data_IF_195325066624
#
_entry.id   IF_195325066624
#
_cell.length_a   1.000
_cell.length_b   1.000
_cell.length_c   1.000
_cell.angle_alpha   90.00
_cell.angle_beta   90.00
_cell.angle_gamma   90.00
#
_symmetry.space_group_name_H-M   'P 1'
#
loop_
_entity.id
_entity.type
_entity.pdbx_description
1 polymer ?
#
# COMPACT_ATOMS: atom_id res chain seq x y z
N UNK A 1 -2.90 -15.64 -12.18
CA UNK A 1 -2.07 -15.10 -12.53
C UNK A 1 -0.69 -14.12 -11.92
N UNK A 2 0.26 -14.65 -12.62
CA UNK A 2 1.36 -14.33 -11.92
C UNK A 2 1.85 -13.07 -11.48
N UNK A 3 2.36 -12.86 -10.45
CA UNK A 3 2.74 -11.40 -9.74
C UNK A 3 2.99 -10.15 -10.84
N UNK A 4 3.93 -10.60 -11.44
CA UNK A 4 5.01 -10.39 -12.45
C UNK A 4 3.70 -9.48 -13.71
N UNK A 5 2.90 -10.43 -13.95
CA UNK A 5 1.71 -9.65 -15.12
C UNK A 5 1.09 -8.55 -14.75
N UNK A 6 0.33 -8.50 -13.18
CA UNK A 6 0.11 -7.87 -12.51
C UNK A 6 0.32 -6.72 -12.37
N UNK A 7 1.65 -6.35 -11.93
CA UNK A 7 2.81 -5.59 -11.41
C UNK A 7 2.62 -4.43 -12.71
N UNK A 8 3.35 -5.08 -13.80
CA UNK A 8 3.15 -4.80 -15.18
C UNK A 8 2.05 -4.15 -15.92
N UNK A 9 0.64 -4.09 -15.41
CA UNK A 9 -0.50 -4.01 -16.13
C UNK A 9 -0.86 -2.39 -15.09
N UNK A 10 -0.40 -2.74 -13.65
CA UNK A 10 -1.14 -1.36 -12.64
C UNK A 10 0.30 -0.43 -13.20
N UNK A 11 1.53 -1.12 -13.39
CA UNK A 11 2.49 0.00 -13.90
C UNK A 11 2.28 0.93 -15.30
N UNK A 12 2.19 0.10 -16.10
CA UNK A 12 1.65 0.55 -17.66
C UNK A 12 2.86 0.03 -18.32
N UNK A 13 1.80 -0.13 -19.84
CA UNK A 13 2.67 -0.30 -20.93
C UNK A 13 3.64 0.45 -20.93
N UNK A 14 5.01 -0.39 -20.34
CA UNK A 14 6.64 0.38 -20.43
C UNK A 14 6.91 0.35 -18.94
N UNK A 15 6.43 -0.57 -18.36
CA UNK A 15 6.96 -1.22 -17.46
C UNK A 15 8.35 -2.15 -17.37
N UNK A 16 9.67 -1.83 -17.52
CA UNK A 16 10.60 -2.60 -18.09
C UNK A 16 11.14 -3.34 -16.48
N UNK A 17 11.87 -4.39 -16.59
CA UNK A 17 12.58 -5.11 -15.69
C UNK A 17 13.78 -4.20 -14.82
N UNK A 18 13.94 -3.14 -15.30
CA UNK A 18 15.38 -2.21 -14.65
C UNK A 18 13.74 -1.43 -13.33
N UNK A 19 12.60 -1.34 -14.26
CA UNK A 19 11.58 -0.41 -13.07
C UNK A 19 11.31 -1.56 -11.72
N UNK A 20 11.55 -3.19 -11.97
CA UNK A 20 11.33 -3.92 -10.73
C UNK A 20 12.15 -3.42 -9.34
N UNK A 21 13.76 -3.22 -9.72
CA UNK A 21 14.53 -2.81 -9.06
C UNK A 21 13.88 -1.19 -8.09
N UNK A 22 12.96 -0.91 -8.90
CA UNK A 22 12.76 0.51 -7.87
C UNK A 22 11.21 0.08 -7.35
N UNK A 23 10.86 -1.22 -7.16
CA UNK A 23 9.48 -1.54 -6.18
C UNK A 23 9.83 -2.65 -5.44
N UNK A 24 11.30 -2.79 -5.55
CA UNK A 24 11.91 -4.37 -4.69
C UNK A 24 11.88 -4.13 -2.99
N UNK A 25 12.23 -2.89 -2.91
CA UNK A 25 12.36 -2.44 -1.43
C UNK A 25 10.51 -2.58 -0.62
N UNK A 26 10.04 -2.28 -0.99
CA UNK A 26 8.42 -2.46 -1.03
C UNK A 26 8.39 -3.88 -0.96
N UNK A 27 8.10 -4.31 -1.87
CA UNK A 27 7.89 -6.15 -2.25
C UNK A 27 8.10 -7.20 -1.03
N UNK A 28 9.90 -6.58 -0.75
CA UNK A 28 10.83 -7.43 0.42
C UNK A 28 10.31 -6.79 1.41
N UNK A 29 9.81 -5.96 1.78
CA UNK A 29 9.18 -5.21 3.05
C UNK A 29 7.69 -6.09 3.46
N UNK A 30 6.81 -6.09 2.22
CA UNK A 30 5.64 -6.70 2.59
C UNK A 30 5.68 -8.38 2.58
N UNK A 31 6.57 -8.81 1.63
CA UNK A 31 6.82 -10.40 2.05
C UNK A 31 7.32 -10.89 3.35
N UNK A 32 8.06 -9.40 4.18
CA UNK A 32 8.31 -9.92 5.30
C UNK A 32 10.11 -10.51 5.28
N UNK A 33 10.83 -9.97 4.47
CA UNK A 33 11.94 -10.38 4.53
C UNK A 33 12.88 -10.12 5.74
N UNK A 34 13.75 -10.73 6.49
CA UNK A 34 14.39 -10.58 7.78
C UNK A 34 15.02 -9.28 7.49
N UNK A 35 15.45 -8.66 6.68
CA UNK A 35 16.45 -7.52 6.08
C UNK A 35 15.53 -5.77 7.01
N UNK A 36 13.90 -6.23 6.73
CA UNK A 36 13.78 -5.28 6.90
C UNK A 36 13.02 -5.26 8.38
N UNK A 37 13.13 -4.49 9.59
CA UNK A 37 12.53 -4.37 10.60
C UNK A 37 10.88 -4.37 10.40
N UNK A 38 10.04 -4.29 11.32
CA UNK A 38 8.64 -4.58 11.55
C UNK A 38 8.04 -3.34 10.87
N UNK A 39 8.90 -2.19 11.55
CA UNK A 39 8.50 -0.97 10.61
C UNK A 39 9.47 0.03 10.24
N UNK A 40 9.37 0.68 9.09
CA UNK A 40 10.12 0.79 7.85
C UNK A 40 9.45 2.50 6.67
N UNK A 41 10.70 3.42 6.96
CA UNK A 41 10.82 3.87 6.03
C UNK A 41 11.01 3.70 5.14
N UNK A 42 10.04 3.06 3.75
CA UNK A 42 10.16 2.68 2.37
C UNK A 42 10.33 3.36 1.16
N UNK A 43 11.85 3.64 0.62
CA UNK A 43 11.74 4.64 -0.88
C UNK A 43 10.95 3.74 -1.78
N UNK A 44 10.13 4.53 -2.75
CA UNK A 44 9.47 3.02 -3.55
C UNK A 44 9.93 4.39 -5.26
N UNK A 45 11.17 4.77 -5.79
CA UNK A 45 11.29 5.07 -6.62
C UNK A 45 10.07 4.85 -7.98
N UNK A 46 10.25 3.94 -8.10
CA UNK A 46 8.50 4.21 -9.38
C UNK A 46 7.82 5.02 -9.08
N UNK A 47 6.94 5.19 -8.04
CA UNK A 47 6.45 6.16 -7.82
C UNK A 47 6.82 7.63 -7.18
N UNK A 48 7.95 7.60 -7.00
CA UNK A 48 8.58 9.01 -6.76
C UNK A 48 7.73 9.12 -5.46
N UNK A 49 7.89 8.28 -4.26
CA UNK A 49 7.29 8.44 -3.19
C UNK A 49 8.41 8.12 -1.93
N UNK A 50 8.24 8.23 -0.70
CA UNK A 50 8.67 7.21 0.65
C UNK A 50 7.18 7.30 1.67
N UNK A 51 7.00 6.15 2.22
CA UNK A 51 6.26 5.72 3.21
C UNK A 51 7.13 5.45 4.75
N UNK A 52 6.34 5.46 5.47
CA UNK A 52 6.28 4.93 6.69
C UNK A 52 5.24 3.83 6.77
N UNK A 53 5.75 2.46 6.91
CA UNK A 53 4.96 1.41 6.51
C UNK A 53 5.23 0.62 8.01
N UNK A 54 4.40 -0.37 8.58
CA UNK A 54 4.20 -1.56 9.26
C UNK A 54 4.01 -2.31 9.12
N UNK A 55 4.46 -3.64 9.59
CA UNK A 55 3.56 -4.96 9.09
C UNK A 55 3.64 -5.70 10.55
N UNK A 56 1.95 -5.71 11.26
CA UNK A 56 1.63 -5.64 12.44
C UNK A 56 0.73 -6.53 12.64
N UNK A 57 0.08 -6.58 13.64
CA UNK A 57 -1.87 -7.57 14.21
C UNK A 57 -2.65 -6.48 14.22
N UNK A 58 -3.84 -6.32 14.06
CA UNK A 58 -4.46 -5.32 14.50
C UNK A 58 -5.72 -5.95 14.94
N UNK A 59 -6.63 -5.96 16.04
CA UNK A 59 -8.05 -5.71 16.68
C UNK A 59 -8.58 -5.29 15.26
N UNK A 60 -9.57 -6.27 14.27
CA UNK A 60 -10.16 -5.64 13.14
C UNK A 60 -11.57 -6.21 13.51
N UNK A 61 -12.33 -5.36 14.57
CA UNK A 61 -13.94 -5.65 14.74
C UNK A 61 -13.53 -6.84 16.01
N UNK A 62 -13.88 -7.91 15.87
CA UNK A 62 -13.33 -9.44 16.58
C UNK A 62 -12.18 -10.50 16.44
N UNK A 63 -11.88 -9.45 15.35
CA UNK A 63 -11.00 -10.49 14.12
C UNK A 63 -9.19 -10.30 14.05
N UNK A 64 -8.22 -10.81 15.80
CA UNK A 64 -6.90 -10.30 15.23
C UNK A 64 -6.69 -10.37 13.90
N UNK A 65 -6.29 -9.77 13.32
CA UNK A 65 -5.91 -9.76 11.66
C UNK A 65 -4.13 -9.18 11.28
N UNK A 66 -3.62 -10.27 10.04
CA UNK A 66 -2.06 -9.06 9.86
C UNK A 66 -2.27 -8.00 9.00
N UNK A 67 -1.89 -7.44 9.01
CA UNK A 67 -1.92 -5.83 8.85
C UNK A 67 -0.33 -5.17 8.00
N UNK A 68 -1.15 -4.18 6.74
CA UNK A 68 0.22 -3.51 5.82
C UNK A 68 -0.56 -2.55 6.86
N UNK A 69 -0.02 -2.14 7.39
CA UNK A 69 0.27 0.19 7.52
C UNK A 69 0.69 0.65 7.11
N UNK A 70 -0.29 2.02 6.22
CA UNK A 70 0.22 2.54 5.78
C UNK A 70 0.41 3.97 6.41
N UNK A 71 1.38 4.49 6.84
CA UNK A 71 0.87 5.53 8.40
C UNK A 71 1.33 7.14 7.70
N UNK A 72 2.21 6.55 6.82
CA UNK A 72 2.59 8.43 6.40
C UNK A 72 3.03 8.34 5.09
N UNK A 73 2.95 9.24 4.00
CA UNK A 73 3.20 8.91 2.65
C UNK A 73 3.52 10.43 2.27
N UNK A 74 4.69 10.51 1.26
CA UNK A 74 5.36 11.86 1.21
C UNK A 74 5.90 11.76 -0.53
N UNK A 75 5.17 12.37 -0.93
CA UNK A 75 5.18 12.71 -2.52
C UNK A 75 5.54 14.23 -3.07
N UNK A 76 6.70 14.28 -3.66
CA UNK A 76 7.20 15.50 -4.21
C UNK A 76 6.07 16.76 -4.87
N UNK A 77 5.33 17.42 -5.01
CA UNK A 77 4.73 18.40 -5.23
C UNK A 77 5.01 18.57 -6.63
N UNK A 78 5.99 18.37 -7.41
CA UNK A 78 6.06 18.24 -8.69
C UNK A 78 5.52 16.56 -9.65
N UNK A 79 5.36 15.97 -8.67
CA UNK A 79 4.76 14.59 -9.29
C UNK A 79 3.47 14.10 -8.76
N UNK A 80 2.70 15.19 -7.71
CA UNK A 80 1.68 14.76 -7.64
C UNK A 80 0.65 15.27 -8.57
N UNK A 81 -0.84 14.93 -8.43
CA UNK A 81 -1.70 14.96 -9.67
C UNK A 81 -1.75 14.03 -11.17
N UNK A 82 -0.53 12.86 -10.61
CA UNK A 82 -0.15 12.24 -12.00
C UNK A 82 -0.81 10.73 -11.86
N UNK A 83 -1.23 10.31 -11.02
CA UNK A 83 -1.80 9.36 -10.70
C UNK A 83 -0.99 8.24 -9.83
N UNK A 84 -0.17 8.50 -9.63
CA UNK A 84 1.02 7.62 -8.65
C UNK A 84 0.67 7.44 -7.78
N UNK A 85 0.16 8.13 -7.16
CA UNK A 85 -0.22 7.44 -5.16
C UNK A 85 -1.84 6.39 -5.58
N UNK A 86 -2.15 6.55 -6.98
CA UNK A 86 -3.36 5.51 -7.32
C UNK A 86 -3.00 4.41 -7.13
N UNK A 87 -1.73 4.02 -8.84
CA UNK A 87 -1.00 3.12 -8.95
C UNK A 87 -0.18 2.69 -7.74
N UNK A 88 0.44 3.22 -7.16
CA UNK A 88 0.86 2.78 -5.71
C UNK A 88 0.23 1.87 -4.93
N UNK A 89 -1.28 2.74 -4.30
CA UNK A 89 -2.11 1.99 -3.75
C UNK A 89 -2.73 0.38 -4.42
N UNK A 90 -2.77 0.59 -5.62
CA UNK A 90 -3.47 -0.48 -6.65
C UNK A 90 -2.45 -2.12 -5.92
N UNK A 91 -1.21 -1.52 -6.33
CA UNK A 91 0.22 -2.34 -6.04
C UNK A 91 0.41 -2.91 -4.42
N UNK A 92 -0.01 -2.07 -3.70
CA UNK A 92 0.07 -2.30 -2.60
C UNK A 92 -1.17 -3.24 -1.98
N UNK A 93 -2.37 -2.87 -2.45
CA UNK A 93 -3.34 -3.74 -2.43
C UNK A 93 -3.39 -5.28 -2.67
N UNK A 94 -2.63 -5.41 -4.19
CA UNK A 94 -2.31 -6.76 -4.75
C UNK A 94 -1.53 -7.55 -4.38
N UNK A 95 -0.67 -7.18 -3.27
CA UNK A 95 0.74 -7.54 -2.67
C UNK A 95 0.03 -8.31 -1.26
N UNK A 96 -0.57 -7.46 -1.18
CA UNK A 96 -1.56 -7.60 0.36
C UNK A 96 -2.16 -8.19 0.53
N UNK A 97 -3.45 -8.72 -0.71
CA UNK A 97 -4.23 -9.66 -0.89
C UNK A 97 -3.60 -11.22 -1.01
N UNK A 98 -2.69 -11.27 -1.77
CA UNK A 98 -1.74 -12.55 -1.98
C UNK A 98 -1.26 -12.75 -0.93
N UNK A 99 -1.06 -12.18 0.16
CA UNK A 99 -0.39 -13.04 1.36
C UNK A 99 -1.65 -12.47 2.62
N UNK A 100 -2.94 -12.69 2.48
CA UNK A 100 -3.87 -12.18 3.78
C UNK A 100 -3.65 -11.12 4.23
N UNK A 101 -3.01 -10.39 3.80
CA UNK A 101 -2.50 -8.84 4.80
C UNK A 101 -3.86 -8.12 4.32
N UNK A 102 -4.16 -7.27 5.74
CA UNK A 102 -5.06 -6.10 5.58
C UNK A 102 -4.67 -4.81 5.16
N UNK A 103 -4.67 -4.08 4.42
CA UNK A 103 -4.29 -2.88 4.21
C UNK A 103 -4.71 -2.27 5.35
N UNK A 104 -4.08 -1.31 6.13
CA UNK A 104 -4.53 0.09 7.25
C UNK A 104 -3.97 0.98 6.84
N UNK A 105 -4.73 2.41 6.37
CA UNK A 105 -3.82 3.54 6.43
C UNK A 105 -4.43 4.08 6.95
N UNK A 106 -3.47 4.95 7.84
CA UNK A 106 -3.46 5.85 9.29
C UNK A 106 -3.24 6.94 8.55
N UNK A 107 -3.42 8.32 9.77
CA UNK A 107 -3.75 9.67 9.30
C UNK A 107 -3.93 9.85 8.36
N UNK A 108 -5.27 9.96 7.77
CA UNK A 108 -6.33 10.52 6.84
C UNK A 108 -6.86 12.04 7.33
N UNK A 109 -6.04 13.09 7.31
CA UNK A 109 -6.43 14.57 7.36
C UNK A 109 -6.76 15.18 6.49
N UNK A 110 -6.63 13.85 5.03
CA UNK A 110 -7.51 14.85 4.34
C UNK A 110 -8.19 14.26 3.40
N UNK A 111 -9.26 15.10 3.40
CA UNK A 111 -10.70 14.77 3.11
C UNK A 111 -10.63 14.19 1.33
N UNK A 112 -9.35 14.78 0.54
CA UNK A 112 -9.32 14.46 -0.59
C UNK A 112 -8.85 12.65 -0.73
N UNK A 113 -7.71 12.19 -0.14
CA UNK A 113 -7.57 11.35 0.26
C UNK A 113 -8.86 10.26 1.00
N UNK A 114 -9.37 10.81 1.87
CA UNK A 114 -10.39 10.09 2.56
C UNK A 114 -11.58 9.09 1.33
N UNK A 115 -11.97 10.81 0.68
CA UNK A 115 -12.63 10.30 -1.00
C UNK A 115 -12.29 9.02 -1.82
N UNK A 116 -11.01 9.21 -1.75
CA UNK A 116 -10.34 8.50 -2.82
C UNK A 116 -10.38 6.98 -1.86
N UNK A 117 -10.09 6.63 -0.85
CA UNK A 117 -10.10 5.65 0.20
C UNK A 117 -11.35 5.02 -0.13
N UNK A 118 -12.57 5.94 0.40
CA UNK A 118 -13.90 5.22 0.31
C UNK A 118 -14.49 4.57 -1.01
N UNK A 119 -14.24 5.07 -2.42
CA UNK A 119 -13.91 4.71 -3.41
C UNK A 119 -13.55 3.35 -3.95
N UNK A 120 -12.54 3.10 -3.05
CA UNK A 120 -11.53 1.70 -3.23
C UNK A 120 -12.23 0.60 -2.30
N UNK A 121 -13.70 0.67 -1.15
CA UNK A 121 -13.73 0.30 -0.46
C UNK A 121 -13.28 0.38 1.32
N UNK A 122 -12.74 1.27 0.83
CA UNK A 122 -11.99 1.48 2.64
C UNK A 122 -13.17 1.38 3.39
N UNK A 123 -13.12 0.94 4.40
CA UNK A 123 -14.12 1.36 5.78
C UNK A 123 -13.16 1.89 6.79
N UNK A 124 -13.76 2.80 7.38
CA UNK A 124 -13.65 3.79 8.41
C UNK A 124 -13.90 3.12 9.41
N UNK A 125 -12.75 3.12 10.42
CA UNK A 125 -12.60 1.93 11.70
C UNK A 125 -11.90 2.87 13.05
N UNK A 126 -13.06 3.31 14.34
CA UNK A 126 -12.83 4.18 14.87
C UNK A 126 -11.93 5.38 15.31
N UNK A 127 -12.46 6.38 15.59
CA UNK A 127 -12.59 7.63 15.63
C UNK A 127 -11.03 8.43 14.55
N UNK A 128 -12.07 8.60 13.46
CA UNK A 128 -11.68 9.39 12.35
C UNK A 128 -10.26 9.10 11.74
N UNK A 129 -9.48 8.13 12.23
CA UNK A 129 -7.93 8.36 11.56
C UNK A 129 -7.85 7.36 10.79
N UNK A 130 -8.53 6.08 10.68
CA UNK A 130 -7.80 5.16 9.87
C UNK A 130 -9.00 4.21 9.01
N UNK A 131 -7.90 3.51 8.03
CA UNK A 131 -9.15 3.44 6.38
C UNK A 131 -8.52 1.93 6.39
N UNK A 132 -9.47 0.70 6.03
CA UNK A 132 -9.33 -1.00 5.62
C UNK A 132 -9.89 -1.34 4.44
N UNK A 133 -8.93 -2.09 3.99
CA UNK A 133 -9.36 -2.96 2.82
C UNK A 133 -9.57 -4.50 2.80
N UNK A 134 -10.82 -4.30 2.78
CA UNK A 134 -11.42 -5.89 2.97
C UNK A 134 -11.62 -6.28 1.90
N UNK A 135 -10.62 -6.33 1.14
CA UNK A 135 -11.42 -7.67 -0.19
C UNK A 135 -11.31 -9.12 -0.40
N UNK A 136 -12.23 -9.54 -0.27
CA UNK A 136 -12.55 -10.68 -0.09
C UNK A 136 -11.96 -11.78 -0.30
N UNK A 137 -10.93 -12.54 0.79
CA UNK A 137 -10.40 -13.89 0.58
C UNK A 137 -11.43 -15.10 -0.01
N UNK A 138 -11.81 -14.96 -1.70
CA UNK A 138 -12.50 -15.71 -1.94
C UNK A 138 -11.25 -16.94 -2.20
#
# INVERSE_FOLDING_TARGET
MCCDQRVSDILGKGFDLSKMKEIQPLIDFVQGYKKYPINAWIKVPAFKLRLYTRRTKRLLGKKLMETLDLASFEISEKYRGKGLFTRFIELVESYAAELGLVVFVECVHNERLRTFLERRGYMLVQDQSYWINISDNK
#
